data_IF_951444288466
#
_entry.id   IF_951444288466
#
_cell.length_a   1.000
_cell.length_b   1.000
_cell.length_c   1.000
_cell.angle_alpha   90.00
_cell.angle_beta   90.00
_cell.angle_gamma   90.00
#
_symmetry.space_group_name_H-M   'P 1'
#
loop_
_entity.id
_entity.type
_entity.pdbx_description
1 polymer ?
#
# COMPACT_ATOMS: atom_id res chain seq x y z
N UNK A 1 -18.01 0.30 -23.85
CA UNK A 1 -17.44 -0.94 -23.92
C UNK A 1 -18.10 -1.51 -22.81
N UNK A 2 -19.50 -2.46 -23.20
CA UNK A 2 -20.19 -3.62 -22.04
C UNK A 2 -19.32 -4.86 -22.22
N UNK A 3 -17.92 -5.33 -21.63
CA UNK A 3 -17.09 -6.39 -21.26
C UNK A 3 -18.01 -7.12 -20.74
N UNK A 4 -18.35 -8.32 -20.58
CA UNK A 4 -18.59 -9.26 -19.95
C UNK A 4 -18.23 -8.98 -18.17
N UNK A 5 -17.20 -9.01 -17.58
CA UNK A 5 -16.44 -8.77 -16.67
C UNK A 5 -16.25 -7.34 -16.23
N UNK A 6 -16.26 -6.47 -15.16
CA UNK A 6 -16.58 -5.38 -14.63
C UNK A 6 -15.24 -4.65 -15.16
N UNK A 7 -14.85 -3.14 -14.37
CA UNK A 7 -14.13 -2.59 -14.94
C UNK A 7 -13.12 -3.56 -13.99
N UNK A 8 -11.40 -3.49 -14.11
CA UNK A 8 -10.01 -3.35 -13.65
C UNK A 8 -10.71 -2.16 -12.32
N UNK A 9 -9.82 -2.34 -11.54
CA UNK A 9 -9.76 -1.58 -10.28
C UNK A 9 -8.61 -0.92 -9.90
N UNK A 10 -7.78 0.31 -9.53
CA UNK A 10 -6.70 0.90 -8.80
C UNK A 10 -7.07 1.35 -7.96
N UNK A 11 -6.93 0.74 -6.46
CA UNK A 11 -6.83 1.65 -5.26
C UNK A 11 -5.95 2.69 -5.32
N UNK A 12 -5.92 3.84 -5.36
CA UNK A 12 -4.95 5.02 -5.10
C UNK A 12 -4.30 5.46 -3.76
N UNK A 13 -3.82 5.45 -2.97
CA UNK A 13 -3.24 5.60 -1.55
C UNK A 13 -2.79 7.36 -2.23
N UNK A 14 -3.13 8.48 -1.19
CA UNK A 14 -2.50 9.77 -0.84
C UNK A 14 -1.33 9.30 -0.05
N UNK A 15 -0.34 10.46 -0.08
CA UNK A 15 1.04 10.89 0.75
C UNK A 15 0.35 11.10 2.10
N UNK A 16 1.09 11.54 2.92
CA UNK A 16 1.10 12.18 4.37
C UNK A 16 0.47 14.22 3.88
N UNK A 17 -0.60 14.57 5.09
CA UNK A 17 -0.81 15.92 4.59
C UNK A 17 -1.87 15.78 3.32
N UNK A 18 -2.53 14.67 2.61
CA UNK A 18 -3.30 14.39 1.43
C UNK A 18 -4.51 14.02 1.76
N UNK A 19 -5.88 13.92 0.77
CA UNK A 19 -6.93 12.75 1.02
C UNK A 19 -7.19 12.36 -0.26
N UNK A 20 -8.64 11.76 -0.16
CA UNK A 20 -9.24 11.42 -1.44
C UNK A 20 -8.76 12.36 -2.12
N UNK A 21 -8.63 13.79 -3.00
CA UNK A 21 -9.21 14.64 -4.20
C UNK A 21 -7.26 14.62 -4.38
N UNK A 22 -6.54 14.60 -3.35
CA UNK A 22 -5.00 14.60 -3.77
C UNK A 22 -4.76 14.54 -5.54
N UNK A 23 -5.49 13.61 -6.11
CA UNK A 23 -5.06 13.11 -7.00
C UNK A 23 -5.34 13.55 -7.88
N UNK A 24 -6.23 13.43 -8.01
CA UNK A 24 -7.53 14.65 -9.09
C UNK A 24 -6.95 15.77 -9.41
N UNK A 25 -6.64 16.14 -7.81
CA UNK A 25 -6.23 18.11 -7.84
C UNK A 25 -4.58 18.53 -8.73
N UNK A 26 -3.99 16.95 -8.37
CA UNK A 26 -2.46 17.30 -8.29
C UNK A 26 -2.00 16.96 -9.56
N UNK A 27 -2.62 15.83 -10.36
CA UNK A 27 -2.76 15.22 -11.53
C UNK A 27 -3.28 15.43 -12.26
N UNK A 28 -2.85 14.55 -13.43
CA UNK A 28 -4.06 14.05 -14.73
C UNK A 28 -4.88 12.52 -14.55
N UNK A 29 -5.03 12.66 -13.37
CA UNK A 29 -4.96 11.16 -13.34
C UNK A 29 -6.80 10.73 -14.19
N UNK A 30 -7.68 11.19 -13.91
CA UNK A 30 -8.95 11.55 -14.68
C UNK A 30 -8.59 11.26 -16.41
N UNK A 31 -7.74 12.27 -17.06
CA UNK A 31 -7.11 11.78 -18.40
C UNK A 31 -6.83 10.83 -18.98
N UNK A 32 -5.93 10.13 -18.05
CA UNK A 32 -4.62 9.11 -17.61
C UNK A 32 -5.94 7.92 -18.04
N UNK A 33 -6.81 7.68 -17.28
CA UNK A 33 -8.02 6.16 -17.64
C UNK A 33 -8.89 6.46 -17.94
N UNK A 34 -9.09 7.89 -18.96
CA UNK A 34 -10.22 8.27 -19.75
C UNK A 34 -9.91 6.76 -20.82
N UNK A 35 -11.19 6.34 -21.29
CA UNK A 35 -11.77 5.54 -22.44
C UNK A 35 -10.63 3.94 -22.40
N UNK A 36 -10.69 4.35 -20.85
CA UNK A 36 -9.41 2.83 -20.60
C UNK A 36 -10.40 1.87 -19.57
N UNK A 37 -10.44 0.61 -19.70
CA UNK A 37 -11.51 -0.35 -18.78
C UNK A 37 -10.86 -0.17 -17.59
N UNK A 38 -10.95 0.67 -16.79
CA UNK A 38 -9.97 0.87 -14.89
C UNK A 38 -11.08 1.67 -14.51
N UNK A 39 -11.27 1.50 -13.39
CA UNK A 39 -12.34 2.45 -12.19
C UNK A 39 -10.97 2.77 -11.11
N UNK A 40 -10.77 3.96 -10.78
CA UNK A 40 -9.78 4.28 -9.20
C UNK A 40 -10.65 4.14 -8.51
N UNK A 41 -10.23 3.85 -7.23
CA UNK A 41 -11.03 4.43 -5.79
C UNK A 41 -9.89 4.84 -5.19
N UNK A 42 -9.98 6.19 -4.97
CA UNK A 42 -9.11 6.85 -3.84
C UNK A 42 -9.45 7.11 -2.31
N UNK A 43 -9.39 6.57 -1.93
CA UNK A 43 -9.79 6.85 -0.17
C UNK A 43 -8.73 8.10 1.07
N UNK A 44 -9.24 8.38 1.76
CA UNK A 44 -9.14 9.02 2.10
C UNK A 44 -8.14 8.16 3.88
N UNK A 45 -6.92 8.25 3.77
CA UNK A 45 -5.93 7.69 4.96
C UNK A 45 -5.77 8.56 6.19
N UNK A 46 -6.37 10.00 6.18
CA UNK A 46 -6.35 10.50 7.78
C UNK A 46 -5.09 10.74 8.09
N UNK A 47 -3.68 10.63 7.45
CA UNK A 47 -2.04 10.37 8.03
C UNK A 47 -2.07 9.24 8.93
N UNK A 48 -2.80 8.15 9.05
CA UNK A 48 -2.80 7.25 9.53
C UNK A 48 -2.15 5.93 8.54
N UNK A 49 -1.16 6.28 8.02
CA UNK A 49 -0.71 5.38 7.55
C UNK A 49 -1.17 3.81 6.92
N UNK A 50 -2.62 4.03 6.55
CA UNK A 50 -3.39 2.82 6.14
C UNK A 50 -2.92 1.56 7.27
N UNK A 51 -2.47 1.61 8.05
CA UNK A 51 -2.74 0.50 9.46
C UNK A 51 -3.37 0.68 10.10
N UNK A 52 -4.42 -0.23 11.25
CA UNK A 52 -4.76 -0.50 12.48
C UNK A 52 -4.02 0.17 12.68
N UNK A 53 -4.49 1.08 13.91
CA UNK A 53 -3.53 2.22 14.73
C UNK A 53 -3.86 1.35 15.98
N UNK A 54 -2.64 1.46 16.81
CA UNK A 54 -2.81 1.24 18.34
C UNK A 54 -3.62 1.48 19.15
N UNK A 55 -3.99 3.45 19.15
CA UNK A 55 -5.23 3.80 20.12
C UNK A 55 -5.52 4.39 18.54
N UNK A 56 -6.39 3.59 17.87
CA UNK A 56 -6.97 4.04 17.15
C UNK A 56 -8.27 3.53 16.18
N UNK A 57 -8.28 4.13 14.71
CA UNK A 57 -9.36 3.45 14.49
C UNK A 57 -8.20 2.42 13.45
N UNK A 58 -9.16 1.31 12.91
CA UNK A 58 -8.49 0.45 11.70
C UNK A 58 -8.42 0.74 10.14
N UNK A 59 -7.81 1.19 9.66
CA UNK A 59 -7.67 1.97 8.44
C UNK A 59 -7.39 1.01 7.47
N UNK A 60 -6.37 -0.20 8.29
CA UNK A 60 -5.92 -1.13 6.99
C UNK A 60 -7.45 -2.34 7.44
N UNK A 61 -8.10 -2.73 7.94
CA UNK A 61 -9.14 -3.36 7.58
C UNK A 61 -10.54 -2.75 6.74
N UNK A 62 -10.01 -1.48 7.49
CA UNK A 62 -10.80 -0.48 6.04
C UNK A 62 -10.74 -0.72 4.79
N UNK A 63 -9.52 -0.14 4.72
CA UNK A 63 -8.48 -0.16 3.00
C UNK A 63 -8.63 -1.34 2.20
N UNK A 64 -8.33 -2.67 2.97
CA UNK A 64 -7.65 -4.05 2.78
C UNK A 64 -9.29 -4.62 2.56
N UNK A 65 -10.08 -4.92 3.33
CA UNK A 65 -11.27 -5.65 3.42
C UNK A 65 -12.53 -4.82 3.24
N UNK A 66 -13.01 -3.96 3.76
CA UNK A 66 -14.35 -2.97 3.37
C UNK A 66 -14.70 -2.50 2.79
N UNK A 67 -13.30 -1.34 2.25
CA UNK A 67 -13.64 -0.35 0.66
C UNK A 67 -13.78 -1.69 -0.90
N UNK A 68 -12.91 -2.38 -0.21
CA UNK A 68 -13.07 -3.27 -1.44
C UNK A 68 -14.02 -3.87 -1.59
N UNK A 69 -15.23 -4.33 -0.48
CA UNK A 69 -16.41 -5.30 -0.77
C UNK A 69 -17.44 -4.69 -0.95
N UNK A 70 -17.12 -2.87 -0.01
CA UNK A 70 -18.32 -2.08 -0.68
C UNK A 70 -17.95 -1.51 -1.97
N UNK A 71 -17.14 -1.33 -2.90
CA UNK A 71 -16.73 -1.01 -3.96
C UNK A 71 -17.28 -2.23 -4.81
N UNK A 72 -16.92 -3.58 -4.49
CA UNK A 72 -17.68 -4.46 -5.10
C UNK A 72 -19.20 -4.86 -5.21
N UNK A 73 -19.82 -4.31 -4.49
CA UNK A 73 -21.76 -4.20 -4.26
C UNK A 73 -21.87 -3.33 -4.91
N UNK A 74 -21.59 -1.82 -4.64
CA UNK A 74 -21.83 -0.75 -5.31
C UNK A 74 -21.75 -0.56 -6.64
N UNK A 75 -20.39 -0.73 -7.28
CA UNK A 75 -19.92 -0.66 -8.64
C UNK A 75 -19.73 -1.56 -9.36
N UNK A 76 -20.03 -1.34 -11.01
CA UNK A 76 -19.46 -2.32 -11.85
C UNK A 76 -18.25 -2.60 -11.76
N UNK A 77 -17.83 -3.24 -11.01
CA UNK A 77 -16.38 -3.77 -10.81
C UNK A 77 -15.60 -5.31 -10.74
N UNK A 78 -14.57 -5.92 -11.49
CA UNK A 78 -14.36 -6.74 -11.73
C UNK A 78 -13.93 -7.13 -9.98
N UNK A 79 -14.54 -8.59 -9.58
CA UNK A 79 -14.11 -9.41 -8.20
C UNK A 79 -12.89 -10.34 -8.35
N UNK A 80 -12.59 -10.09 -9.56
CA UNK A 80 -11.58 -11.26 -9.53
C UNK A 80 -9.81 -10.21 -9.16
N UNK A 81 -8.95 -10.65 -8.51
CA UNK A 81 -7.84 -10.32 -7.68
C UNK A 81 -6.83 -10.20 -8.66
N UNK A 82 -7.09 -10.46 -10.14
CA UNK A 82 -5.85 -10.49 -10.76
C UNK A 82 -6.17 -9.03 -11.40
N UNK A 83 -7.91 -8.50 -11.68
CA UNK A 83 -7.95 -7.14 -11.99
C UNK A 83 -7.89 -5.98 -11.19
N UNK A 84 -6.97 -6.66 -9.51
CA UNK A 84 -7.20 -5.45 -8.80
C UNK A 84 -5.83 -5.06 -8.17
N UNK A 85 -5.20 -3.64 -8.43
CA UNK A 85 -4.24 -2.95 -8.22
C UNK A 85 -3.88 -2.40 -6.87
N UNK A 86 -3.31 -1.82 -6.32
CA UNK A 86 -2.73 -1.20 -5.14
C UNK A 86 -2.31 -0.23 -5.82
N UNK A 87 -1.92 0.88 -5.50
CA UNK A 87 -0.76 2.21 -5.77
C UNK A 87 -0.98 2.68 -4.50
N UNK A 88 0.11 3.90 -4.41
CA UNK A 88 0.50 5.03 -3.55
C UNK A 88 1.80 5.47 -3.58
N UNK A 89 1.22 6.97 -2.90
CA UNK A 89 2.97 8.29 -3.19
C UNK A 89 2.95 7.94 -1.22
N UNK A 90 4.41 7.81 -1.58
CA UNK A 90 5.29 8.18 0.15
C UNK A 90 4.34 7.39 0.82
N UNK A 91 4.06 8.01 2.30
CA UNK A 91 3.01 7.45 3.08
C UNK A 91 1.77 6.41 2.38
N UNK A 92 1.56 6.19 1.55
CA UNK A 92 0.38 5.57 0.29
C UNK A 92 1.29 4.46 -0.42
N UNK A 93 2.55 4.83 -0.42
CA UNK A 93 3.29 3.99 -1.33
C UNK A 93 3.60 2.44 0.17
N UNK A 94 4.00 3.05 1.63
CA UNK A 94 4.28 2.17 2.47
C UNK A 94 2.65 1.47 2.26
N UNK A 95 1.40 2.71 2.30
CA UNK A 95 0.20 1.69 2.69
C UNK A 95 -0.27 0.62 2.19
N UNK A 96 0.33 0.70 0.29
CA UNK A 96 0.25 0.10 -0.29
C UNK A 96 0.87 -1.99 -0.36
N UNK A 97 2.00 -1.22 -0.15
CA UNK A 97 2.49 -2.45 0.15
C UNK A 97 2.42 -3.01 1.55
N UNK A 98 2.04 -2.44 2.43
CA UNK A 98 1.66 -3.10 3.62
C UNK A 98 0.18 -4.09 3.41
N UNK A 99 -0.45 -3.56 2.67
CA UNK A 99 -2.17 -3.91 2.10
C UNK A 99 -1.36 -5.59 1.56
N UNK A 100 -0.62 -5.32 0.36
CA UNK A 100 -0.57 -6.54 -0.59
C UNK A 100 0.38 -7.30 0.23
N UNK A 101 1.18 -7.39 1.29
CA UNK A 101 2.04 -8.36 1.79
C UNK A 101 0.89 -8.86 2.90
N UNK A 102 0.21 -7.95 3.41
CA UNK A 102 -1.05 -8.89 4.46
C UNK A 102 -2.53 -9.05 4.43
N UNK A 103 -2.28 -9.07 2.84
CA UNK A 103 -3.29 -9.94 1.91
C UNK A 103 -2.56 -10.27 0.63
N UNK A 104 -1.72 -11.39 1.20
CA UNK A 104 -1.31 -12.60 -0.28
C UNK A 104 -2.27 -12.61 -0.88
N UNK A 105 -2.37 -13.13 -2.57
CA UNK A 105 -3.10 -13.12 -3.24
C UNK A 105 -4.56 -12.28 -3.72
N UNK A 106 -4.57 -10.85 -3.02
CA UNK A 106 -5.73 -10.10 -2.93
C UNK A 106 -5.45 -8.87 -4.01
N UNK A 107 -4.00 -8.91 -4.74
CA UNK A 107 -3.85 -7.88 -5.52
C UNK A 107 -2.77 -8.16 -6.41
N UNK A 108 -3.01 -8.06 -7.82
CA UNK A 108 -2.24 -8.31 -9.41
C UNK A 108 -0.88 -7.58 -8.92
N UNK A 109 -0.62 -6.18 -8.47
CA UNK A 109 0.11 -5.57 -8.52
C UNK A 109 0.21 -4.37 -7.38
N UNK A 110 1.19 -4.34 -6.35
CA UNK A 110 1.58 -3.49 -5.62
C UNK A 110 2.18 -2.05 -6.09
N UNK A 111 2.18 -0.94 -6.02
CA UNK A 111 3.21 0.14 -7.00
C UNK A 111 3.09 1.05 -5.71
N UNK A 112 4.35 1.28 -5.79
CA UNK A 112 5.20 2.51 -4.44
C UNK A 112 5.84 3.59 -5.22
N UNK A 113 5.46 4.74 -5.29
CA UNK A 113 6.05 5.61 -5.59
C UNK A 113 6.73 6.26 -4.51
N UNK A 114 8.02 7.05 -4.52
CA UNK A 114 8.99 7.47 -3.73
C UNK A 114 8.12 6.83 -2.33
N UNK A 115 8.25 5.51 -2.11
CA UNK A 115 7.06 4.88 -0.77
C UNK A 115 8.05 4.95 0.22
N UNK A 116 7.26 5.24 1.68
CA UNK A 116 8.24 5.13 2.95
C UNK A 116 8.72 3.47 3.26
N UNK A 117 9.60 3.24 2.97
CA UNK A 117 9.26 1.65 2.81
C UNK A 117 10.38 1.14 3.96
N UNK A 118 11.30 2.05 4.62
CA UNK A 118 11.42 1.80 5.79
C UNK A 118 10.77 2.47 7.22
N UNK A 119 9.88 1.70 8.09
CA UNK A 119 9.09 2.44 8.85
C UNK A 119 10.08 2.79 10.15
N UNK A 120 11.15 1.70 10.16
CA UNK A 120 11.86 1.54 11.70
C UNK A 120 12.95 2.89 11.96
N UNK A 121 13.35 3.30 10.59
CA UNK A 121 14.65 4.70 10.00
C UNK A 121 13.46 5.55 9.97
N UNK A 122 12.33 5.78 10.03
CA UNK A 122 11.13 7.02 9.80
C UNK A 122 10.87 7.14 11.36
N UNK A 123 10.68 5.92 11.84
CA UNK A 123 10.20 6.38 13.61
C UNK A 123 10.83 6.91 14.38
N UNK A 124 12.70 6.45 14.15
CA UNK A 124 13.58 6.91 14.42
C UNK A 124 14.27 8.30 14.16
N UNK A 125 13.87 8.77 13.28
CA UNK A 125 14.03 10.17 12.32
C UNK A 125 12.69 10.49 12.05
N UNK A 126 11.65 11.16 13.47
CA UNK A 126 10.33 11.60 12.37
C UNK A 126 10.12 12.93 11.47
N UNK A 127 11.18 13.78 11.15
CA UNK A 127 10.94 14.88 10.69
C UNK A 127 9.74 15.55 10.83
N UNK A 128 9.47 15.83 11.77
CA UNK A 128 7.89 16.64 12.13
C UNK A 128 6.90 15.75 11.91
N UNK A 129 6.87 14.39 12.18
CA UNK A 129 5.33 13.57 11.75
C UNK A 129 5.61 12.99 13.17
N UNK A 130 4.74 12.90 14.15
CA UNK A 130 4.36 12.59 15.38
C UNK A 130 3.86 10.71 15.15
N UNK A 131 4.59 9.99 15.68
CA UNK A 131 4.09 8.36 14.82
C UNK A 131 3.35 7.89 15.87
N UNK A 132 3.81 8.35 17.47
CA UNK A 132 3.56 7.35 18.31
C UNK A 132 1.60 7.13 18.58
N UNK A 133 0.97 8.40 18.00
CA UNK A 133 -0.57 7.78 17.65
C UNK A 133 -1.21 7.09 16.99
N UNK A 134 -0.13 6.49 15.97
CA UNK A 134 -0.36 5.64 14.71
C UNK A 134 0.07 4.44 15.51
N UNK A 135 1.20 4.05 15.69
CA UNK A 135 2.34 2.94 15.89
C UNK A 135 2.30 2.71 17.67
N UNK A 136 2.39 3.60 18.54
CA UNK A 136 2.65 3.52 20.15
C UNK A 136 3.65 3.71 19.81
N UNK A 137 4.65 2.75 20.87
CA UNK A 137 6.07 3.13 21.32
C UNK A 137 7.17 2.58 20.29
N UNK A 138 8.45 2.50 19.79
CA UNK A 138 8.78 1.46 18.89
C UNK A 138 8.66 0.29 18.93
N UNK A 139 8.87 -0.45 20.30
CA UNK A 139 8.49 -1.92 20.53
C UNK A 139 7.22 -2.08 19.98
N UNK A 140 5.78 -1.40 20.15
CA UNK A 140 4.97 -1.92 19.73
C UNK A 140 4.69 -1.47 18.19
N UNK A 141 5.67 -0.83 17.52
CA UNK A 141 5.87 -0.60 16.27
C UNK A 141 6.10 -2.61 15.12
N UNK A 142 7.40 -2.84 16.04
CA UNK A 142 7.73 -3.94 16.17
C UNK A 142 6.89 -5.43 16.27
N UNK A 143 6.67 -5.07 17.58
CA UNK A 143 5.65 -6.23 18.33
C UNK A 143 4.53 -6.36 17.13
N UNK A 144 3.38 -5.53 16.34
CA UNK A 144 2.52 -5.61 15.48
C UNK A 144 2.69 -5.74 13.65
N UNK A 145 3.73 -5.95 14.03
CA UNK A 145 4.33 -6.10 12.36
C UNK A 145 3.86 -5.05 11.55
N UNK A 146 4.12 -3.56 11.73
CA UNK A 146 4.05 -2.54 10.99
C UNK A 146 5.13 -2.49 10.58
N UNK A 147 6.41 -2.84 10.21
CA UNK A 147 7.11 -2.77 9.58
C UNK A 147 7.62 -3.80 8.18
N UNK A 148 7.65 -3.21 7.20
CA UNK A 148 7.67 -3.96 5.92
C UNK A 148 8.46 -5.18 5.97
N UNK A 149 9.85 -5.09 6.37
CA UNK A 149 10.41 -6.35 6.20
C UNK A 149 10.27 -7.05 7.36
N UNK A 150 9.36 -6.73 8.50
CA UNK A 150 8.95 -8.28 9.22
C UNK A 150 8.21 -9.10 8.44
N UNK A 151 7.24 -8.40 7.77
CA UNK A 151 6.34 -9.44 7.12
C UNK A 151 7.04 -10.15 6.02
N UNK A 152 8.21 -10.22 5.22
CA UNK A 152 8.68 -11.09 4.60
C UNK A 152 10.19 -11.65 4.65
N UNK A 153 10.88 -11.26 6.30
CA UNK A 153 12.03 -11.55 6.78
C UNK A 153 11.79 -12.49 7.55
N UNK A 154 10.65 -13.70 7.56
CA UNK A 154 10.24 -14.83 8.68
C UNK A 154 11.28 -15.86 8.31
N UNK A 155 12.42 -15.85 8.41
CA UNK A 155 13.60 -16.81 8.32
C UNK A 155 13.50 -17.50 9.36
N UNK A 156 12.90 -18.68 9.77
CA UNK A 156 12.30 -19.86 10.75
C UNK A 156 11.01 -20.03 11.28
N UNK A 157 10.42 -19.67 10.97
CA UNK A 157 8.71 -19.64 10.77
C UNK A 157 8.23 -20.51 9.43
N UNK A 158 7.43 -21.66 10.22
CA UNK A 158 6.55 -22.10 9.40
C UNK A 158 5.58 -21.77 8.36
N UNK A 159 5.63 -20.55 8.20
CA UNK A 159 4.71 -19.35 7.45
C UNK A 159 4.45 -19.52 6.07
N UNK A 160 4.26 -20.61 5.88
CA UNK A 160 4.39 -20.72 4.18
C UNK A 160 3.53 -19.84 3.20
N UNK A 161 2.81 -18.95 3.95
CA UNK A 161 1.96 -17.86 3.48
C UNK A 161 2.23 -16.68 2.19
N UNK A 162 3.68 -16.54 2.90
CA UNK A 162 4.71 -15.08 2.18
C UNK A 162 5.33 -15.97 1.23
N UNK A 163 5.88 -16.86 1.29
CA UNK A 163 6.71 -17.53 0.21
C UNK A 163 5.51 -17.68 -1.37
N UNK A 164 4.34 -17.88 -0.85
CA UNK A 164 3.08 -17.53 -2.10
C UNK A 164 2.57 -16.64 -2.50
N UNK A 165 3.04 -15.42 -2.37
CA UNK A 165 2.53 -14.39 -2.86
C UNK A 165 2.66 -13.86 -4.38
N UNK A 166 1.92 -14.01 -5.16
CA UNK A 166 2.21 -13.71 -6.62
C UNK A 166 1.95 -11.84 -6.90
N UNK A 167 1.64 -11.28 -6.14
CA UNK A 167 1.73 -9.98 -6.36
C UNK A 167 2.63 -9.21 -7.06
N UNK A 168 2.98 -8.71 -7.92
CA UNK A 168 4.32 -7.88 -8.71
C UNK A 168 4.18 -6.60 -7.42
N UNK A 169 5.34 -6.62 -6.71
CA UNK A 169 6.00 -5.58 -6.43
C UNK A 169 6.97 -4.20 -7.26
N UNK A 170 5.90 -3.42 -7.61
CA UNK A 170 6.97 -2.09 -8.95
C UNK A 170 7.36 -1.21 -7.44
N UNK A 171 8.48 -0.57 -7.53
CA UNK A 171 9.04 0.63 -7.11
C UNK A 171 9.76 1.96 -8.11
N UNK A 172 8.83 3.01 -8.09
CA UNK A 172 9.50 3.63 -8.60
C UNK A 172 9.86 5.12 -7.58
N UNK A 173 11.35 5.49 -7.65
CA UNK A 173 11.30 6.72 -7.07
C UNK A 173 12.38 8.13 -7.81
N UNK A 174 12.07 8.84 -7.55
CA UNK A 174 13.12 9.92 -7.87
C UNK A 174 14.77 9.74 -7.73
N UNK A 175 15.96 9.91 -8.55
CA UNK A 175 17.34 9.57 -7.89
C UNK A 175 17.74 10.97 -7.58
N UNK A 176 16.87 12.02 -7.51
CA UNK A 176 17.39 13.12 -5.98
C UNK A 176 16.29 12.94 -4.95
N UNK A 177 15.54 12.00 -4.70
CA UNK A 177 14.30 11.90 -3.77
C UNK A 177 15.07 11.26 -2.13
N UNK A 178 15.18 12.13 -1.58
CA UNK A 178 16.00 11.64 -0.34
C UNK A 178 15.49 9.87 0.36
N UNK A 179 14.60 9.65 0.24
CA UNK A 179 14.06 8.36 0.39
C UNK A 179 14.90 7.23 -0.57
N UNK A 180 15.18 7.61 -1.76
CA UNK A 180 16.04 6.87 -2.75
C UNK A 180 16.52 5.08 -1.82
N UNK A 181 17.64 5.63 -0.93
CA UNK A 181 18.16 4.52 -0.27
C UNK A 181 16.91 3.38 0.44
N UNK A 182 16.14 4.23 1.01
CA UNK A 182 14.58 2.69 1.65
C UNK A 182 14.04 1.91 0.00
N UNK A 183 14.13 3.19 -1.11
CA UNK A 183 13.32 2.03 -2.15
C UNK A 183 14.47 0.81 -2.89
N UNK A 184 16.02 1.35 -2.59
CA UNK A 184 16.75 0.57 -3.42
C UNK A 184 17.31 -0.91 -1.84
N UNK A 185 17.11 -0.89 -0.69
CA UNK A 185 17.60 -1.53 0.67
C UNK A 185 15.90 -2.31 0.51
N UNK A 186 15.40 -1.89 0.34
CA UNK A 186 13.50 -2.49 0.37
C UNK A 186 13.64 -3.73 -1.00
N UNK A 187 14.19 -3.17 -1.81
CA UNK A 187 14.20 -3.79 -2.96
C UNK A 187 15.53 -4.90 -3.29
N UNK A 188 16.29 -4.81 -2.81
CA UNK A 188 17.22 -5.74 -2.73
C UNK A 188 17.03 -6.75 -1.77
N UNK A 189 16.21 -6.64 -0.52
CA UNK A 189 16.10 -7.66 0.48
C UNK A 189 14.53 -8.35 0.08
N UNK A 190 13.79 -7.44 -0.39
CA UNK A 190 12.52 -8.66 -0.91
C UNK A 190 12.68 -9.16 -2.02
N UNK A 191 13.80 -9.07 -3.10
CA UNK A 191 14.49 -9.72 -3.80
C UNK A 191 15.42 -11.11 -3.34
N UNK A 192 16.04 -10.78 -2.19
CA UNK A 192 16.24 -12.18 -1.82
C UNK A 192 15.45 -13.07 -0.69
N UNK A 193 14.53 -12.36 -0.73
CA UNK A 193 12.96 -13.07 0.11
C UNK A 193 12.20 -13.70 -0.60
N UNK A 194 12.54 -14.15 -2.02
CA UNK A 194 11.75 -14.23 -3.39
C UNK A 194 10.63 -13.71 -3.53
N UNK A 195 10.17 -12.23 -3.55
CA UNK A 195 9.11 -11.52 -3.70
C UNK A 195 9.47 -11.17 -5.00
N UNK A 196 8.10 -11.24 -5.68
CA UNK A 196 8.39 -10.54 -7.44
C UNK A 196 8.34 -9.26 -7.75
#
# INVERSE_FOLDING_TARGET
>A
PQGHGGYKTLYLLHGAGGDHACWTLKTRIADYVEGKNIAVVMPSGNNRFYVNNVNGKDYFSFIADELIENCETWFNISRNPDDRYIAGMSMGGYGAFYAALKRPKQYNTAFSYSGLLNLIERYDNPQGIDMYPVFGTREELIDNNFDLYSLFNKKGTDDSEIVDNPTKFIIACGLQDPRLHMSKDFYKEAKEAGLN
#
